data_IF_515739934361
#
_entry.id   IF_515739934361
#
_cell.length_a   1.000
_cell.length_b   1.000
_cell.length_c   1.000
_cell.angle_alpha   90.00
_cell.angle_beta   90.00
_cell.angle_gamma   90.00
#
_symmetry.space_group_name_H-M   'P 1'
#
loop_
_entity.id
_entity.type
_entity.pdbx_description
1 polymer ?
#
# COMPACT_ATOMS: atom_id res chain seq x y z
N UNK A 1 3.10 -4.56 24.63
CA UNK A 1 1.65 -5.81 24.83
C UNK A 1 0.27 -4.81 25.13
N UNK A 2 0.55 -4.05 26.50
CA UNK A 2 -0.93 -3.00 26.68
C UNK A 2 -1.06 -2.37 25.67
N UNK A 3 -0.94 -1.60 25.25
CA UNK A 3 -0.44 -0.36 24.31
C UNK A 3 -1.06 -1.39 22.66
N UNK A 4 -0.60 -2.34 22.37
CA UNK A 4 -0.82 -2.79 21.53
C UNK A 4 -2.52 -3.95 21.53
N UNK A 5 -2.53 -4.09 22.46
CA UNK A 5 -4.32 -4.38 22.55
C UNK A 5 -4.99 -3.25 22.92
N UNK A 6 -4.90 -2.11 22.63
CA UNK A 6 -5.69 -1.28 22.68
C UNK A 6 -6.10 -1.15 21.00
N UNK A 7 -4.64 -0.67 20.38
CA UNK A 7 -4.56 -0.78 19.28
C UNK A 7 -5.70 -1.45 18.11
N UNK A 8 -5.51 -3.02 19.01
CA UNK A 8 -6.32 -3.79 18.06
C UNK A 8 -7.91 -4.14 18.25
N UNK A 9 -8.02 -3.38 19.19
CA UNK A 9 -9.56 -3.81 20.04
C UNK A 9 -10.43 -2.13 19.62
N UNK A 10 -9.26 -1.42 19.49
CA UNK A 10 -10.26 0.13 19.78
C UNK A 10 -11.14 0.17 17.63
N UNK A 11 -11.94 0.82 17.94
CA UNK A 11 -12.63 0.75 16.75
C UNK A 11 -11.92 1.59 15.51
N UNK A 12 -11.95 1.13 14.42
CA UNK A 12 -11.13 2.28 13.36
C UNK A 12 -11.45 4.02 13.35
N UNK A 13 -12.49 4.11 13.70
CA UNK A 13 -13.05 5.70 13.92
C UNK A 13 -12.52 6.60 14.24
N UNK A 14 -12.36 5.66 16.35
CA UNK A 14 -12.07 6.28 16.65
C UNK A 14 -10.18 6.17 17.28
N UNK A 15 -9.78 5.25 16.33
CA UNK A 15 -8.53 5.54 16.57
C UNK A 15 -7.86 6.21 15.56
N UNK A 16 -8.35 6.62 14.50
CA UNK A 16 -8.12 7.48 13.52
C UNK A 16 -8.41 9.03 14.11
N UNK A 17 -8.69 9.02 15.35
CA UNK A 17 -8.53 10.51 16.19
C UNK A 17 -7.39 10.50 16.87
N UNK A 18 -6.81 9.40 17.50
CA UNK A 18 -5.92 9.19 18.01
C UNK A 18 -4.36 9.27 16.92
N UNK A 19 -4.83 8.60 15.43
CA UNK A 19 -3.37 8.15 14.89
C UNK A 19 -3.26 10.09 14.34
N UNK A 20 -3.96 10.39 14.07
CA UNK A 20 -3.97 11.79 13.19
C UNK A 20 -3.08 13.16 13.74
N UNK A 21 -3.14 13.11 14.81
CA UNK A 21 -1.95 13.76 15.79
C UNK A 21 -0.56 13.32 15.13
N UNK A 22 -0.37 12.04 15.29
CA UNK A 22 1.17 11.62 14.82
C UNK A 22 1.09 11.92 13.73
N UNK A 23 0.30 11.73 12.82
CA UNK A 23 0.43 11.70 11.28
C UNK A 23 0.79 13.21 10.80
N UNK A 24 0.60 14.34 11.79
CA UNK A 24 0.62 15.53 11.52
C UNK A 24 2.39 15.98 11.91
N UNK A 25 2.38 15.41 13.10
CA UNK A 25 3.83 15.63 13.80
C UNK A 25 4.66 14.81 13.31
N UNK A 26 4.89 13.76 12.18
CA UNK A 26 6.05 13.27 11.37
C UNK A 26 5.63 13.84 10.61
N UNK A 27 4.65 14.59 9.89
CA UNK A 27 4.60 15.56 8.36
C UNK A 27 4.50 14.59 7.51
N UNK A 28 4.14 13.77 7.88
CA UNK A 28 2.96 12.89 6.84
C UNK A 28 2.23 13.20 6.00
N UNK A 29 1.23 14.09 7.12
CA UNK A 29 0.65 14.68 6.65
C UNK A 29 0.12 16.10 7.40
N UNK A 30 -0.08 17.93 5.91
CA UNK A 30 -0.27 18.58 6.76
C UNK A 30 -0.90 19.10 7.84
N UNK A 31 -0.95 20.47 8.55
CA UNK A 31 -1.86 20.60 9.45
C UNK A 31 -3.37 20.76 9.31
N UNK A 32 -3.36 20.92 8.27
CA UNK A 32 -4.45 21.40 6.90
C UNK A 32 -5.13 20.45 5.74
N UNK A 33 -4.75 19.28 6.06
CA UNK A 33 -4.82 18.12 5.08
C UNK A 33 -6.19 17.89 5.03
N UNK A 34 -6.99 18.33 5.51
CA UNK A 34 -8.74 18.28 4.60
C UNK A 34 -9.52 16.98 5.17
N UNK A 35 -8.71 15.71 5.33
CA UNK A 35 -9.04 14.51 5.58
C UNK A 35 -9.85 14.54 6.92
N UNK A 36 -10.74 14.11 6.54
CA UNK A 36 -12.02 13.27 7.51
C UNK A 36 -11.25 11.45 8.65
N UNK A 37 -11.71 11.99 9.86
CA UNK A 37 -11.36 10.66 10.23
C UNK A 37 -12.04 9.39 9.82
N UNK A 38 -12.72 9.59 9.45
CA UNK A 38 -13.40 8.22 8.22
C UNK A 38 -12.25 7.86 7.55
N UNK A 39 -11.76 8.89 6.36
CA UNK A 39 -11.00 8.71 5.70
C UNK A 39 -9.60 8.12 5.97
N UNK A 40 -8.96 9.06 7.16
CA UNK A 40 -7.80 8.06 8.00
C UNK A 40 -8.36 6.67 8.59
N UNK A 41 -9.82 6.00 8.51
CA UNK A 41 -9.96 5.02 9.40
C UNK A 41 -9.67 3.97 8.49
N UNK A 42 -9.65 4.34 7.30
CA UNK A 42 -9.83 3.31 5.79
C UNK A 42 -8.57 2.35 6.05
N UNK A 43 -7.38 2.93 6.19
CA UNK A 43 -6.19 2.50 6.58
C UNK A 43 -5.84 1.30 7.67
N UNK A 44 -6.72 1.71 8.43
CA UNK A 44 -6.07 1.60 10.22
C UNK A 44 -6.37 -0.40 10.20
N UNK A 45 -7.25 -0.82 9.66
CA UNK A 45 -7.53 -1.98 9.50
C UNK A 45 -6.38 -3.22 9.33
N UNK A 46 -5.78 -2.63 8.08
CA UNK A 46 -4.29 -3.60 7.75
C UNK A 46 -3.25 -3.43 8.24
N UNK A 47 -3.01 -2.33 9.24
CA UNK A 47 -2.24 -1.86 10.24
C UNK A 47 -2.04 -2.02 11.40
N UNK A 48 -3.24 -1.99 12.09
CA UNK A 48 -3.52 -2.44 13.72
C UNK A 48 -2.89 -3.42 13.84
N UNK A 49 -2.92 -4.78 13.73
CA UNK A 49 -2.86 -5.45 13.69
C UNK A 49 -1.05 -6.13 13.82
N UNK A 50 -0.54 -4.93 13.34
CA UNK A 50 1.10 -5.13 12.79
C UNK A 50 1.40 -3.89 13.83
N UNK A 51 0.87 -2.80 14.13
CA UNK A 51 1.76 -1.76 14.86
C UNK A 51 1.63 -2.05 16.41
N UNK A 52 3.21 -2.03 17.31
CA UNK A 52 3.15 -1.84 18.57
C UNK A 52 2.48 0.12 18.85
N UNK A 53 2.55 0.67 18.29
CA UNK A 53 2.78 1.78 18.75
C UNK A 53 1.89 3.00 17.91
N UNK A 54 0.69 3.90 17.94
CA UNK A 54 0.86 5.11 17.38
C UNK A 54 1.65 5.51 15.92
N UNK A 55 2.98 6.00 16.67
CA UNK A 55 3.66 6.08 15.75
C UNK A 55 4.27 5.38 14.57
N UNK A 56 4.49 4.21 15.10
CA UNK A 56 4.59 2.93 13.79
C UNK A 56 3.45 3.02 13.14
N UNK A 57 2.47 3.01 13.81
CA UNK A 57 1.35 2.75 12.60
C UNK A 57 1.19 3.72 11.62
N UNK A 58 1.88 5.52 12.36
CA UNK A 58 1.36 6.39 11.08
C UNK A 58 2.88 6.04 10.13
N UNK A 59 3.75 6.06 10.75
CA UNK A 59 5.41 5.84 10.08
C UNK A 59 4.80 4.49 8.69
N UNK A 60 3.87 3.42 9.29
CA UNK A 60 3.83 2.15 8.51
C UNK A 60 2.18 3.10 7.42
N UNK A 61 1.42 3.80 7.71
CA UNK A 61 0.69 3.95 6.84
C UNK A 61 1.19 5.30 5.82
N UNK A 62 2.29 6.12 6.16
CA UNK A 62 3.09 6.68 5.53
C UNK A 62 2.41 7.09 4.08
N UNK A 63 2.74 6.19 3.05
CA UNK A 63 2.65 5.80 2.07
C UNK A 63 0.99 6.04 0.97
N UNK A 64 0.44 5.76 2.46
CA UNK A 64 -1.17 5.83 1.51
C UNK A 64 -1.42 7.69 1.53
N UNK A 65 -1.21 8.44 2.32
CA UNK A 65 -0.88 9.74 2.76
C UNK A 65 -0.25 10.57 1.69
N UNK A 66 0.79 9.80 1.13
CA UNK A 66 2.09 10.81 0.40
C UNK A 66 1.63 10.92 -0.90
N UNK A 67 1.61 11.78 -1.58
CA UNK A 67 1.28 11.81 -3.43
C UNK A 67 2.45 11.17 -3.78
N UNK A 68 3.90 11.34 -3.35
CA UNK A 68 4.88 10.23 -3.90
C UNK A 68 5.61 9.17 -3.46
N UNK A 69 5.79 8.22 -3.83
CA UNK A 69 6.67 7.00 -3.43
C UNK A 69 8.05 7.78 -2.97
N UNK A 70 8.05 7.15 -2.03
CA UNK A 70 9.97 7.48 -1.24
C UNK A 70 10.26 5.80 -1.35
N UNK A 71 11.19 5.82 -1.91
CA UNK A 71 11.80 4.68 -2.32
C UNK A 71 12.64 3.94 -1.28
N UNK A 72 13.28 2.93 -0.16
CA UNK A 72 13.84 2.11 -0.01
C UNK A 72 15.16 2.06 -1.36
N UNK A 73 16.43 2.61 -1.36
CA UNK A 73 17.52 2.09 -2.35
C UNK A 73 17.35 1.04 -2.61
N UNK A 74 17.30 0.19 -1.42
CA UNK A 74 17.55 -1.80 -1.06
C UNK A 74 17.08 -2.36 -2.22
N UNK A 75 15.50 -1.87 -1.87
CA UNK A 75 14.21 -2.15 -2.20
C UNK A 75 14.09 -2.13 -3.95
N UNK A 76 14.62 -0.77 -3.85
CA UNK A 76 13.89 -0.23 -5.54
C UNK A 76 15.66 -1.15 -6.50
N UNK A 77 16.85 -1.24 -5.90
CA UNK A 77 17.94 -1.71 -6.56
C UNK A 77 17.44 -3.00 -7.24
N UNK A 78 16.49 -3.59 -5.57
CA UNK A 78 16.53 -5.30 -6.06
C UNK A 78 15.51 -6.05 -7.01
N UNK A 79 14.27 -5.04 -6.78
CA UNK A 79 12.88 -5.20 -7.08
C UNK A 79 12.14 -4.53 -8.50
N UNK A 80 13.09 -3.51 -8.53
CA UNK A 80 12.47 -2.36 -9.67
C UNK A 80 14.04 -2.57 -10.48
N UNK A 81 14.09 -3.64 -10.96
CA UNK A 81 15.12 -3.95 -12.31
C UNK A 81 14.56 -4.23 -13.80
N UNK A 82 15.37 -3.92 -14.48
CA UNK A 82 15.03 -4.31 -16.02
C UNK A 82 14.07 -5.44 -16.01
N UNK A 83 14.61 -6.29 -15.71
CA UNK A 83 13.76 -8.02 -15.53
C UNK A 83 12.24 -7.76 -14.76
N UNK A 84 12.23 -6.94 -14.25
CA UNK A 84 10.79 -6.48 -13.23
C UNK A 84 10.01 -5.82 -14.52
N UNK A 85 10.33 -4.57 -15.38
CA UNK A 85 9.86 -3.57 -16.03
C UNK A 85 8.51 -4.82 -17.15
N UNK A 86 8.68 -5.34 -17.60
CA UNK A 86 8.10 -6.13 -18.59
C UNK A 86 6.50 -6.55 -17.64
N UNK A 87 7.03 -7.44 -16.03
CA UNK A 87 5.84 -7.81 -15.48
C UNK A 87 5.10 -6.39 -14.67
N UNK A 88 5.87 -5.52 -15.06
CA UNK A 88 4.91 -4.19 -14.28
C UNK A 88 4.00 -3.42 -14.98
N UNK A 89 4.11 -3.75 -16.71
CA UNK A 89 3.54 -3.62 -18.00
C UNK A 89 2.96 -4.24 -17.66
N UNK A 90 2.24 -5.35 -17.71
CA UNK A 90 1.55 -6.62 -17.90
C UNK A 90 0.99 -5.90 -16.71
N UNK A 91 0.86 -5.58 -15.54
CA UNK A 91 -0.29 -5.14 -13.94
C UNK A 91 -0.64 -3.89 -14.64
N UNK A 92 -0.17 -3.18 -15.42
CA UNK A 92 -0.51 -1.67 -16.05
C UNK A 92 -1.90 -2.42 -16.91
N UNK A 93 -1.30 -3.28 -17.81
CA UNK A 93 -1.98 -3.01 -18.68
C UNK A 93 -3.33 -3.49 -18.36
N UNK A 94 -3.21 -5.06 -17.62
CA UNK A 94 -4.52 -5.81 -17.03
C UNK A 94 -5.06 -4.88 -16.25
N UNK A 95 -4.35 -3.79 -15.48
CA UNK A 95 -5.39 -3.03 -14.27
C UNK A 95 -6.23 -1.67 -15.57
N UNK A 96 -5.42 -1.35 -16.39
CA UNK A 96 -6.19 -0.47 -17.16
C UNK A 96 -7.59 -0.78 -17.64
N UNK A 97 -7.56 -2.43 -18.14
CA UNK A 97 -8.91 -2.98 -18.86
C UNK A 97 -9.83 -3.41 -17.43
N UNK A 98 -9.55 -3.36 -16.41
CA UNK A 98 -10.24 -3.93 -15.35
C UNK A 98 -11.49 -3.09 -14.91
N UNK A 99 -12.55 -3.53 -15.11
CA UNK A 99 -13.95 -2.53 -14.92
C UNK A 99 -13.98 -2.42 -13.33
N UNK A 100 -14.20 -3.23 -13.07
CA UNK A 100 -14.54 -4.06 -11.79
C UNK A 100 -13.40 -4.10 -11.23
N UNK A 101 -12.93 -3.14 -10.18
CA UNK A 101 -11.47 -3.28 -9.56
C UNK A 101 -11.57 -3.49 -7.98
N UNK A 102 -12.42 -4.60 -7.96
CA UNK A 102 -12.54 -5.31 -6.45
C UNK A 102 -11.15 -6.19 -6.59
N UNK A 103 -11.30 -7.12 -5.17
CA UNK A 103 -9.87 -7.86 -4.44
C UNK A 103 -9.72 -9.15 -5.50
N UNK A 104 -11.08 -9.72 -5.76
CA UNK A 104 -11.25 -11.40 -6.58
C UNK A 104 -10.48 -10.46 -7.99
N UNK A 105 -10.76 -10.05 -8.52
CA UNK A 105 -10.43 -9.32 -9.63
C UNK A 105 -8.75 -9.15 -10.03
N UNK A 106 -8.59 -8.17 -8.86
CA UNK A 106 -7.32 -8.04 -8.67
C UNK A 106 -6.17 -9.43 -8.31
N UNK A 107 -6.93 -10.15 -7.79
CA UNK A 107 -6.09 -11.63 -7.14
C UNK A 107 -6.17 -12.41 -8.60
N UNK A 108 -7.14 -12.55 -9.01
CA UNK A 108 -7.57 -13.33 -10.24
C UNK A 108 -6.39 -12.48 -12.00
N UNK A 109 -6.55 -11.51 -11.63
CA UNK A 109 -5.13 -10.94 -12.62
C UNK A 109 -3.97 -11.31 -12.13
N UNK A 110 -3.35 -11.17 -11.04
CA UNK A 110 -2.20 -11.52 -10.51
C UNK A 110 -1.98 -13.02 -10.68
N UNK A 111 -2.51 -13.79 -10.73
CA UNK A 111 -2.81 -15.20 -10.51
C UNK A 111 -2.19 -15.51 -12.38
N UNK A 112 -3.56 -15.22 -13.02
CA UNK A 112 -3.41 -14.68 -14.71
C UNK A 112 -1.61 -14.57 -14.98
N UNK A 113 -1.18 -13.63 -14.42
CA UNK A 113 -0.14 -13.63 -14.64
C UNK A 113 1.64 -14.42 -14.73
N UNK A 114 0.66 -14.46 -13.48
CA UNK A 114 2.05 -15.49 -12.81
C UNK A 114 2.10 -16.84 -13.44
N UNK A 115 0.66 -17.60 -13.72
CA UNK A 115 0.69 -18.52 -14.49
C UNK A 115 1.68 -18.64 -16.07
N UNK A 116 0.90 -16.92 -16.54
CA UNK A 116 1.65 -17.04 -18.12
C UNK A 116 3.34 -16.71 -18.17
N UNK A 117 3.26 -16.40 -17.05
CA UNK A 117 5.30 -16.17 -16.88
C UNK A 117 5.44 -17.34 -16.52
N UNK A 118 4.89 -18.73 -15.91
CA UNK A 118 5.71 -19.39 -15.11
C UNK A 118 6.12 -19.28 -13.91
N UNK A 119 6.08 -18.36 -13.00
CA UNK A 119 6.57 -18.28 -11.84
C UNK A 119 5.71 -18.09 -11.05
N UNK A 120 6.63 -17.83 -9.94
CA UNK A 120 5.87 -17.59 -8.14
C UNK A 120 4.89 -16.25 -8.16
N UNK A 121 4.31 -15.94 -7.16
CA UNK A 121 3.39 -14.71 -7.08
C UNK A 121 4.42 -14.04 -6.56
N UNK A 122 5.63 -14.12 -5.81
CA UNK A 122 6.32 -13.46 -5.04
C UNK A 122 7.32 -12.93 -5.70
N UNK A 123 7.43 -13.26 -7.17
CA UNK A 123 8.06 -12.63 -7.71
C UNK A 123 7.40 -11.59 -8.85
N UNK A 124 6.24 -11.65 -8.80
CA UNK A 124 5.28 -10.34 -9.27
C UNK A 124 5.19 -9.03 -8.22
N UNK A 125 4.45 -9.77 -7.21
CA UNK A 125 4.11 -8.85 -6.05
C UNK A 125 4.83 -7.80 -5.19
N UNK A 126 6.64 -8.77 -5.06
CA UNK A 126 7.46 -7.70 -4.94
C UNK A 126 7.75 -6.46 -5.47
N UNK A 127 8.01 -6.57 -6.71
CA UNK A 127 8.14 -5.53 -7.32
C UNK A 127 6.87 -4.70 -7.68
N UNK A 128 5.83 -4.93 -7.86
CA UNK A 128 4.25 -4.30 -7.39
C UNK A 128 4.28 -3.60 -6.11
N UNK A 129 4.43 -4.28 -5.10
CA UNK A 129 4.57 -3.77 -3.65
C UNK A 129 5.84 -2.48 -3.61
N UNK A 130 7.07 -2.37 -4.00
CA UNK A 130 8.38 -1.33 -3.97
C UNK A 130 7.24 -0.63 -5.03
N UNK A 131 7.22 -0.82 -5.97
CA UNK A 131 6.19 0.40 -7.01
C UNK A 131 5.52 1.08 -5.92
N UNK A 132 4.52 0.47 -5.13
CA UNK A 132 3.12 1.17 -4.96
C UNK A 132 3.43 2.24 -3.25
N UNK A 133 4.59 1.13 -2.32
CA UNK A 133 5.04 1.53 -0.97
C UNK A 133 6.07 1.67 -0.62
N UNK A 134 7.27 1.72 -1.74
CA UNK A 134 8.61 1.91 -1.76
C UNK A 134 9.47 1.32 -1.02
N UNK A 135 8.72 0.45 -0.61
CA UNK A 135 9.03 -0.80 0.28
C UNK A 135 9.13 -1.96 0.32
N UNK A 136 9.96 -3.32 1.01
CA UNK A 136 9.37 -4.66 0.45
C UNK A 136 8.69 -5.50 1.58
N UNK A 137 8.00 -4.60 2.79
CA UNK A 137 7.38 -4.66 3.80
C UNK A 137 5.64 -3.54 3.72
N UNK A 138 4.81 -4.28 3.39
CA UNK A 138 3.64 -3.78 3.44
C UNK A 138 2.67 -4.73 4.05
N UNK A 139 1.27 -4.07 4.52
CA UNK A 139 0.19 -4.71 4.45
C UNK A 139 0.22 -5.98 3.12
N UNK A 140 -1.11 -6.91 3.22
CA UNK A 140 -1.60 -7.61 2.24
C UNK A 140 -1.13 -6.62 0.73
N UNK A 141 -0.61 -7.31 -0.65
CA UNK A 141 -0.50 -6.14 -1.69
C UNK A 141 -2.05 -6.26 -2.79
N UNK A 142 -2.98 -7.16 -2.12
CA UNK A 142 -4.26 -6.64 -2.52
C UNK A 142 -4.98 -5.58 -1.52
N UNK A 143 -4.51 -5.42 -0.05
CA UNK A 143 -5.48 -4.37 0.50
C UNK A 143 -4.66 -3.18 0.15
N UNK A 144 -3.75 -3.17 -0.35
CA UNK A 144 -2.80 -1.86 -0.38
C UNK A 144 -3.37 -1.70 -1.97
N UNK A 145 -3.42 -2.34 -2.95
CA UNK A 145 -3.57 -1.41 -4.46
C UNK A 145 -5.52 -1.22 -3.79
N UNK A 146 -6.02 -1.82 -3.38
CA UNK A 146 -7.92 -1.46 -2.92
C UNK A 146 -7.29 -0.69 -2.13
N UNK A 147 -7.09 -0.03 -1.53
CA UNK A 147 -6.80 0.92 -0.41
C UNK A 147 -6.42 1.91 -1.27
N UNK A 148 -4.98 2.16 -1.88
CA UNK A 148 -5.07 2.99 -3.17
C UNK A 148 -5.86 3.15 -3.98
N UNK A 149 -6.68 2.78 -4.34
CA UNK A 149 -7.54 2.66 -5.61
C UNK A 149 -6.67 2.37 -7.04
N UNK A 150 -7.66 2.32 -8.26
CA UNK A 150 -7.07 2.17 -9.53
C UNK A 150 -5.79 3.27 -9.91
N UNK A 151 -7.09 4.47 -10.05
CA UNK A 151 -5.65 5.43 -10.25
C UNK A 151 -4.59 5.91 -10.06
N UNK A 152 -4.49 5.50 -8.30
CA UNK A 152 -3.21 5.83 -7.33
C UNK A 152 -2.45 4.40 -8.14
N UNK A 153 -2.91 3.48 -8.17
CA UNK A 153 -2.08 2.38 -8.19
C UNK A 153 -1.30 2.23 -9.43
N UNK A 154 -2.29 2.67 -10.67
CA UNK A 154 -1.52 2.86 -12.03
C UNK A 154 -0.38 3.82 -12.02
N UNK A 155 -0.99 5.00 -11.64
CA UNK A 155 -0.01 6.46 -11.87
C UNK A 155 1.70 5.73 -10.73
N UNK A 156 1.48 5.14 -9.47
CA UNK A 156 2.23 4.91 -8.86
C UNK A 156 3.36 3.33 -9.89
N UNK A 157 2.56 2.47 -10.38
CA UNK A 157 3.54 1.94 -11.39
C UNK A 157 3.73 2.46 -12.68
N UNK A 158 3.76 3.45 -13.30
CA UNK A 158 4.14 3.78 -13.95
C UNK A 158 5.08 4.72 -13.97
N UNK A 159 5.48 5.55 -12.70
CA UNK A 159 6.50 6.52 -12.41
C UNK A 159 8.00 5.36 -12.11
N UNK A 160 7.30 4.28 -12.26
CA UNK A 160 9.11 3.16 -12.22
C UNK A 160 9.43 1.97 -13.06
N UNK A 161 7.80 2.44 -14.31
CA UNK A 161 7.99 1.52 -15.85
C UNK A 161 8.72 2.91 -16.23
#
# INVERSE_FOLDING_TARGET
WVNEQYIQSTPPEELAQHLEPHLVKTAILPEDHGLSPQEIAKVIPCLNQRAKTLVEMAEKSAFFFKKEVEFDEKARNKFLTEDARPLLEKVIAGFSTLDDFSAENIETLFKKIVEEQGMKLGKLAQPVRVALTGTTVSPGIYDVILLLGKEETLKRLQNVV
#
